data_IF_922031812653
#
_entry.id   IF_922031812653
#
_cell.length_a   1.000
_cell.length_b   1.000
_cell.length_c   1.000
_cell.angle_alpha   90.00
_cell.angle_beta   90.00
_cell.angle_gamma   90.00
#
_symmetry.space_group_name_H-M   'P 1'
#
loop_
_entity.id
_entity.type
_entity.pdbx_description
1 polymer ?
#
# COMPACT_ATOMS: atom_id res chain seq x y z
N UNK A 1 7.27 19.68 -4.76
CA UNK A 1 6.90 19.14 -6.64
C UNK A 1 5.64 19.42 -7.22
N UNK A 2 4.40 19.29 -6.57
CA UNK A 2 2.75 19.84 -7.57
C UNK A 2 2.39 21.39 -7.19
N UNK A 3 2.58 21.87 -5.81
CA UNK A 3 2.47 23.22 -5.19
C UNK A 3 3.93 24.11 -5.84
N UNK A 4 5.02 23.43 -5.54
CA UNK A 4 5.89 24.85 -6.47
C UNK A 4 5.81 24.64 -7.86
N UNK A 5 5.20 23.54 -8.71
CA UNK A 5 4.84 23.42 -10.27
C UNK A 5 3.76 24.45 -10.93
N UNK A 6 2.97 24.52 -10.33
CA UNK A 6 1.65 25.05 -10.07
C UNK A 6 1.07 26.07 -8.98
N UNK A 7 0.18 27.01 -9.29
CA UNK A 7 -0.56 27.76 -7.85
C UNK A 7 -1.92 27.03 -8.01
N UNK A 8 -2.09 25.67 -6.96
CA UNK A 8 -3.29 25.20 -6.74
C UNK A 8 -3.59 24.69 -5.46
N UNK A 9 -4.50 24.28 -4.99
CA UNK A 9 -4.92 23.48 -3.35
C UNK A 9 -4.75 22.46 -3.93
N UNK A 10 -3.76 21.75 -2.79
CA UNK A 10 -3.68 20.41 -3.02
C UNK A 10 -3.80 19.81 -1.98
N UNK A 11 -4.80 18.52 -1.62
CA UNK A 11 -5.45 17.81 -0.38
C UNK A 11 -4.73 16.33 -0.55
N UNK A 12 -3.80 16.41 0.21
CA UNK A 12 -3.05 15.22 0.50
C UNK A 12 -3.65 14.31 1.47
N UNK A 13 -3.86 13.29 0.93
CA UNK A 13 -4.52 11.90 2.16
C UNK A 13 -3.61 10.75 2.53
N UNK A 14 -3.48 11.20 3.30
CA UNK A 14 -2.36 9.34 3.74
C UNK A 14 -3.09 8.72 4.83
N UNK A 15 -2.82 7.32 4.82
CA UNK A 15 -3.35 6.17 6.03
C UNK A 15 -2.49 6.31 7.17
N UNK A 16 -0.62 6.54 6.96
CA UNK A 16 -0.04 6.84 7.74
C UNK A 16 0.58 7.94 8.67
N UNK A 17 0.14 7.48 9.74
CA UNK A 17 -0.20 9.08 11.00
C UNK A 17 1.48 9.59 10.89
N UNK A 18 2.05 9.15 10.74
CA UNK A 18 3.67 9.61 10.45
C UNK A 18 3.48 10.49 9.12
N UNK A 19 3.49 9.87 8.35
CA UNK A 19 3.28 10.41 7.01
C UNK A 19 1.96 11.91 7.12
N UNK A 20 1.12 11.81 8.10
CA UNK A 20 -0.07 13.05 8.27
C UNK A 20 0.99 13.96 9.33
N UNK A 21 1.86 13.23 9.87
CA UNK A 21 2.47 14.40 11.12
C UNK A 21 3.49 15.39 10.26
N UNK A 22 4.17 14.56 9.60
CA UNK A 22 5.33 15.26 9.07
C UNK A 22 4.55 15.85 7.79
N UNK A 23 3.43 15.78 7.02
CA UNK A 23 3.11 16.52 6.06
C UNK A 23 1.87 17.78 7.03
N UNK A 24 1.98 17.68 8.11
CA UNK A 24 1.19 19.33 8.97
C UNK A 24 2.22 20.14 9.41
N UNK A 25 3.34 19.55 9.44
CA UNK A 25 4.67 20.75 9.53
C UNK A 25 4.77 21.10 8.19
N UNK A 26 5.10 20.60 7.03
CA UNK A 26 5.25 20.97 6.07
C UNK A 26 3.83 22.23 5.45
N UNK A 27 2.47 21.89 5.62
CA UNK A 27 1.60 22.81 5.40
C UNK A 27 2.09 23.72 6.79
N UNK A 28 2.02 23.76 7.86
CA UNK A 28 2.42 24.58 8.59
C UNK A 28 3.88 25.93 8.18
N UNK A 29 4.99 25.41 7.18
CA UNK A 29 5.95 26.09 6.73
C UNK A 29 5.54 27.08 5.66
N UNK A 30 4.88 26.07 4.84
CA UNK A 30 4.20 26.49 3.42
C UNK A 30 3.22 27.86 3.87
N UNK A 31 2.34 27.48 4.89
CA UNK A 31 1.65 28.48 5.11
C UNK A 31 1.96 30.11 5.52
N UNK A 32 3.20 29.81 6.37
CA UNK A 32 4.12 31.06 7.06
C UNK A 32 4.73 31.35 5.78
N UNK A 33 5.62 30.99 4.79
CA UNK A 33 6.06 31.34 3.68
C UNK A 33 4.97 32.14 2.57
N UNK A 34 3.85 31.47 2.44
CA UNK A 34 3.02 31.67 1.27
C UNK A 34 1.46 33.17 1.56
N UNK A 35 1.54 33.14 3.25
CA UNK A 35 0.42 33.60 3.72
C UNK A 35 -0.90 33.12 3.60
N UNK A 36 -0.95 32.02 2.85
CA UNK A 36 -2.49 31.34 2.96
C UNK A 36 -1.85 29.58 2.74
N UNK A 37 -3.43 28.47 2.96
CA UNK A 37 -2.40 27.53 3.37
C UNK A 37 -3.28 26.86 1.89
N UNK A 38 -2.42 26.12 1.49
CA UNK A 38 -2.63 25.53 -0.54
C UNK A 38 -2.31 23.78 -0.04
N UNK A 39 -1.73 23.65 0.67
CA UNK A 39 -1.36 22.07 1.42
C UNK A 39 -2.66 21.86 2.59
N UNK A 40 -3.67 20.57 2.21
CA UNK A 40 -4.38 19.98 3.12
C UNK A 40 -4.39 18.61 3.59
N UNK A 41 -3.74 18.60 4.39
CA UNK A 41 -3.01 17.00 5.12
C UNK A 41 -5.19 16.48 5.43
N UNK A 42 -4.62 14.87 4.96
CA UNK A 42 -6.07 14.47 5.16
C UNK A 42 -5.40 12.90 5.72
N UNK A 43 -5.76 12.97 7.09
CA UNK A 43 -5.66 11.17 7.59
C UNK A 43 -6.91 10.39 7.29
N UNK A 44 -6.62 9.68 6.70
CA UNK A 44 -7.14 8.24 6.11
C UNK A 44 -6.83 7.64 5.22
N UNK A 45 -7.61 6.53 4.68
CA UNK A 45 -7.16 6.24 3.45
C UNK A 45 -7.59 6.32 1.75
N UNK A 46 -7.28 6.80 0.83
CA UNK A 46 -7.44 7.34 -0.21
C UNK A 46 -8.54 6.80 -0.85
N UNK A 47 -9.25 5.33 -0.76
CA UNK A 47 -10.07 4.39 -0.97
C UNK A 47 -11.34 4.98 -0.30
N UNK A 48 -11.48 6.30 0.17
CA UNK A 48 -12.34 7.03 1.61
C UNK A 48 -12.35 8.41 0.84
N UNK A 49 -11.85 8.58 -0.46
CA UNK A 49 -11.28 10.10 -0.58
C UNK A 49 -12.39 10.71 -0.90
N UNK A 50 -13.46 10.14 -1.42
CA UNK A 50 -14.67 11.26 -1.91
C UNK A 50 -15.52 11.75 -0.62
N UNK A 51 -15.84 10.58 0.50
CA UNK A 51 -16.32 10.95 2.18
C UNK A 51 -15.20 12.05 2.97
N UNK A 52 -13.96 11.63 2.44
CA UNK A 52 -12.85 13.04 3.00
C UNK A 52 -12.83 13.92 2.92
N UNK A 53 -12.90 14.27 0.97
CA UNK A 53 -13.10 15.76 1.03
C UNK A 53 -14.63 16.29 0.98
N UNK A 54 -15.79 15.57 0.84
CA UNK A 54 -16.79 15.73 0.93
C UNK A 54 -16.87 16.32 2.52
N UNK A 55 -16.10 15.90 3.42
CA UNK A 55 -16.73 16.06 4.94
C UNK A 55 -15.87 18.14 4.84
N UNK A 56 -15.13 18.14 4.03
CA UNK A 56 -14.35 19.22 3.72
C UNK A 56 -14.92 20.81 2.61
N UNK A 57 -16.16 20.07 2.27
CA UNK A 57 -17.13 20.52 1.27
C UNK A 57 -16.31 20.75 0.25
N UNK A 58 -15.88 19.74 -0.87
CA UNK A 58 -15.02 19.83 -1.78
C UNK A 58 -15.33 18.30 -2.60
N UNK A 59 -16.36 19.11 -3.83
CA UNK A 59 -17.79 18.26 -4.42
C UNK A 59 -16.98 17.75 -5.46
N UNK A 60 -15.96 18.29 -6.03
CA UNK A 60 -14.97 18.04 -7.13
C UNK A 60 -13.89 18.52 -7.43
N UNK A 61 -12.83 17.90 -7.91
CA UNK A 61 -11.06 18.25 -8.57
C UNK A 61 -10.87 18.30 -9.48
N UNK A 62 -9.74 18.84 -9.88
CA UNK A 62 -9.09 18.86 -11.15
C UNK A 62 -8.30 17.93 -11.69
N UNK A 63 -7.77 17.24 -10.76
CA UNK A 63 -6.85 16.27 -10.65
C UNK A 63 -6.66 15.49 -9.44
N UNK A 64 -6.15 13.97 -10.06
CA UNK A 64 -5.85 12.57 -8.76
C UNK A 64 -4.69 12.61 -9.02
N UNK A 65 -3.70 12.46 -8.05
CA UNK A 65 -1.94 11.53 -8.17
C UNK A 65 -1.90 10.85 -7.29
N UNK A 66 -2.25 9.43 -7.70
CA UNK A 66 -2.15 8.25 -7.31
C UNK A 66 -0.74 7.45 -7.48
N UNK A 67 0.30 8.16 -5.79
CA UNK A 67 2.25 6.97 -6.02
C UNK A 67 1.56 5.91 -5.01
N UNK A 68 1.36 4.77 -5.61
CA UNK A 68 0.75 3.54 -5.26
C UNK A 68 2.37 2.79 -4.04
N UNK A 69 1.90 1.91 -3.18
CA UNK A 69 3.05 1.10 -2.70
C UNK A 69 3.25 1.90 -1.65
N UNK A 70 4.95 1.43 -0.92
CA UNK A 70 5.24 1.95 0.16
C UNK A 70 6.23 3.08 0.32
N UNK A 71 6.24 4.10 1.18
CA UNK A 71 7.27 5.19 1.48
C UNK A 71 8.95 4.77 1.57
N UNK A 72 9.81 5.31 1.20
CA UNK A 72 11.14 5.26 2.02
C UNK A 72 10.78 5.53 3.43
N UNK A 73 10.15 6.62 3.35
CA UNK A 73 10.20 6.21 5.21
C UNK A 73 9.56 4.85 5.90
N UNK A 74 8.78 4.25 5.16
CA UNK A 74 8.16 3.07 5.57
C UNK A 74 9.10 1.75 5.85
N UNK A 75 10.40 1.75 4.67
CA UNK A 75 11.07 1.36 4.19
C UNK A 75 12.09 1.03 5.17
N UNK A 76 12.88 2.36 5.35
CA UNK A 76 13.99 2.73 6.22
C UNK A 76 13.80 3.02 8.26
N UNK A 77 12.40 2.81 8.14
CA UNK A 77 12.09 2.71 9.32
C UNK A 77 11.81 0.86 9.82
N UNK A 78 13.09 0.90 10.54
CA UNK A 78 13.36 -1.13 11.15
C UNK A 78 12.08 -1.01 12.33
N UNK A 79 11.31 -0.61 12.92
CA UNK A 79 10.59 -0.75 14.08
C UNK A 79 9.15 -1.29 13.07
N UNK A 80 8.76 -0.67 11.58
CA UNK A 80 7.76 -0.57 10.66
C UNK A 80 7.62 -2.08 9.95
N UNK A 81 8.68 -2.80 9.91
CA UNK A 81 9.11 -3.95 9.41
C UNK A 81 8.50 -4.64 7.74
N UNK A 82 8.46 -3.67 7.41
CA UNK A 82 8.25 -3.39 6.39
C UNK A 82 9.57 -4.40 4.97
N UNK A 83 10.69 -4.08 5.46
CA UNK A 83 12.17 -4.45 5.06
C UNK A 83 12.74 -5.84 5.63
N UNK A 84 12.80 -6.61 5.01
CA UNK A 84 14.01 -7.34 5.65
C UNK A 84 15.80 -7.43 5.70
N UNK A 85 16.34 -6.41 4.84
CA UNK A 85 17.36 -5.93 4.93
C UNK A 85 17.95 -5.64 6.12
N UNK A 86 17.40 -5.21 7.16
CA UNK A 86 17.38 -5.14 8.80
C UNK A 86 16.27 -5.78 9.71
N UNK A 87 16.96 -6.54 10.74
CA UNK A 87 15.82 -7.26 11.29
C UNK A 87 15.03 -6.28 11.95
N UNK A 88 13.59 -6.53 12.35
CA UNK A 88 13.08 -5.42 12.67
C UNK A 88 11.45 -6.17 13.25
N UNK A 89 10.41 -5.67 14.63
CA UNK A 89 9.22 -6.23 14.26
C UNK A 89 8.56 -6.81 13.41
N UNK A 90 7.80 -7.57 13.42
CA UNK A 90 7.04 -8.08 11.89
C UNK A 90 5.47 -7.85 11.88
N UNK A 91 5.92 -6.24 11.63
CA UNK A 91 4.85 -5.23 11.61
C UNK A 91 3.86 -5.23 10.23
N UNK A 92 4.38 -4.44 9.34
CA UNK A 92 4.43 -3.97 7.77
C UNK A 92 3.15 -3.49 7.73
N UNK A 93 1.82 -2.49 8.95
CA UNK A 93 0.97 -1.68 8.73
C UNK A 93 1.31 -0.50 8.28
N UNK A 94 0.59 -0.12 7.16
CA UNK A 94 0.92 1.04 7.28
C UNK A 94 -0.01 2.06 7.71
N UNK A 95 -1.04 1.88 8.03
CA UNK A 95 -1.64 2.65 10.08
C UNK A 95 -1.78 2.00 10.94
N UNK A 96 -2.13 2.20 11.92
CA UNK A 96 -1.94 2.19 13.65
C UNK A 96 -2.65 1.11 14.10
N UNK A 97 -3.98 0.59 12.66
CA UNK A 97 -4.91 0.37 13.34
C UNK A 97 -5.39 -1.40 12.76
N UNK A 98 -5.88 -2.45 13.27
CA UNK A 98 -5.73 -3.82 13.16
C UNK A 98 -4.78 -4.84 12.86
N UNK A 99 -4.82 -6.24 12.45
CA UNK A 99 -3.80 -6.60 12.63
C UNK A 99 -2.46 -7.28 12.01
N UNK A 100 -1.21 -7.17 12.65
CA UNK A 100 0.06 -6.67 12.37
C UNK A 100 0.59 -7.97 11.45
N UNK A 101 1.19 -8.09 10.56
CA UNK A 101 1.88 -9.03 10.07
C UNK A 101 2.73 -10.52 10.68
N UNK A 102 2.86 -10.36 12.03
CA UNK A 102 3.36 -11.41 12.78
C UNK A 102 1.54 -11.85 13.36
N UNK A 103 0.82 -11.04 13.51
CA UNK A 103 -0.75 -12.15 13.55
C UNK A 103 -1.08 -12.47 12.84
N UNK A 104 -0.92 -11.93 11.78
CA UNK A 104 -1.36 -12.98 10.02
C UNK A 104 -0.40 -14.32 10.19
N UNK A 105 0.75 -14.60 10.52
CA UNK A 105 1.35 -15.36 10.01
C UNK A 105 1.46 -16.20 10.94
N UNK A 106 1.18 -16.07 12.28
CA UNK A 106 1.02 -16.79 13.58
C UNK A 106 -0.69 -17.38 13.63
N UNK A 107 -1.75 -16.24 12.98
CA UNK A 107 -2.86 -16.97 13.74
C UNK A 107 -3.74 -17.81 12.06
N UNK A 108 -3.06 -16.93 10.90
CA UNK A 108 -4.18 -17.37 9.59
C UNK A 108 -3.63 -19.02 9.14
N UNK A 109 -5.48 -19.45 8.82
CA UNK A 109 -4.82 -20.90 8.58
C UNK A 109 -4.18 -21.35 6.94
N UNK A 110 -3.35 -22.44 7.42
CA UNK A 110 -2.50 -22.79 6.32
C UNK A 110 -2.91 -22.76 4.69
N UNK A 111 -4.26 -22.58 4.30
CA UNK A 111 -4.81 -22.48 2.99
C UNK A 111 -4.56 -21.24 2.53
N UNK A 112 -5.34 -20.70 3.44
CA UNK A 112 -5.19 -18.85 3.77
C UNK A 112 -4.33 -18.00 3.44
N UNK A 113 -3.28 -18.14 4.13
CA UNK A 113 -2.08 -17.75 3.88
C UNK A 113 -1.33 -18.39 2.52
N UNK A 114 -1.81 -19.54 2.21
CA UNK A 114 -1.38 -19.81 1.01
C UNK A 114 -1.90 -19.26 -0.17
N UNK A 115 -3.07 -19.18 -0.19
CA UNK A 115 -4.02 -18.44 -0.93
C UNK A 115 -3.73 -16.68 -0.46
N UNK A 116 -3.36 -15.84 0.03
CA UNK A 116 -2.30 -14.64 0.14
C UNK A 116 -1.30 -14.24 -0.16
N UNK A 117 -0.49 -15.65 -0.15
CA UNK A 117 0.90 -15.34 -0.63
C UNK A 117 0.87 -16.08 -2.09
N UNK A 118 -0.25 -16.74 -2.60
CA UNK A 118 -0.29 -17.12 -4.55
C UNK A 118 -0.72 -15.81 -4.66
N UNK A 119 -1.61 -15.25 -4.33
CA UNK A 119 -2.77 -13.92 -5.41
C UNK A 119 -2.01 -12.65 -4.98
N UNK A 120 -1.33 -12.46 -4.19
CA UNK A 120 -0.97 -10.80 -3.54
C UNK A 120 0.78 -10.87 -4.14
N UNK A 121 1.29 -12.43 -3.14
CA UNK A 121 3.00 -12.17 -3.63
C UNK A 121 3.26 -12.95 -4.80
N UNK A 122 2.32 -13.77 -5.92
CA UNK A 122 2.58 -14.32 -7.27
C UNK A 122 3.74 -15.73 -7.08
N UNK A 123 3.84 -15.90 -5.36
CA UNK A 123 4.43 -17.04 -5.30
C UNK A 123 3.78 -18.12 -5.39
N UNK A 124 4.58 -18.81 -6.64
CA UNK A 124 4.38 -20.39 -7.20
C UNK A 124 4.42 -21.23 -6.00
N UNK A 125 5.04 -21.14 -4.72
CA UNK A 125 5.64 -22.50 -3.58
C UNK A 125 4.87 -21.83 -3.01
N UNK A 126 3.53 -21.30 -2.96
CA UNK A 126 3.12 -20.17 -1.74
C UNK A 126 2.38 -21.57 -0.47
N UNK A 127 1.81 -22.83 -1.41
CA UNK A 127 1.53 -23.74 -0.48
C UNK A 127 2.93 -24.45 0.44
N UNK A 128 4.31 -24.55 -0.11
CA UNK A 128 5.39 -24.83 0.83
C UNK A 128 5.67 -23.97 1.65
N UNK A 129 5.81 -22.39 1.30
CA UNK A 129 5.98 -21.46 2.05
C UNK A 129 4.89 -21.25 3.62
N UNK A 130 3.63 -20.79 3.03
CA UNK A 130 2.31 -21.48 4.24
C UNK A 130 2.84 -22.64 5.17
N UNK A 131 3.21 -23.76 4.53
CA UNK A 131 3.53 -25.05 5.45
C UNK A 131 4.68 -24.68 6.61
N UNK A 132 5.73 -23.94 5.74
CA UNK A 132 6.96 -23.78 6.66
C UNK A 132 6.54 -23.10 7.31
N UNK A 133 5.76 -22.04 7.73
CA UNK A 133 5.38 -20.65 8.39
C UNK A 133 4.35 -21.58 9.39
N UNK A 134 3.77 -22.12 9.05
CA UNK A 134 2.82 -23.35 10.12
C UNK A 134 3.79 -24.06 10.93
N UNK A 135 4.82 -24.60 10.47
CA UNK A 135 5.18 -25.73 11.34
C UNK A 135 6.19 -24.54 11.97
N UNK A 136 6.63 -23.52 11.74
CA UNK A 136 7.63 -22.65 12.21
C UNK A 136 7.12 -22.24 13.96
N UNK A 137 5.80 -21.73 13.35
CA UNK A 137 4.78 -20.85 14.34
C UNK A 137 4.39 -22.31 15.32
N UNK A 138 4.19 -22.94 14.97
CA UNK A 138 3.65 -24.20 16.21
C UNK A 138 4.84 -24.30 17.42
N UNK A 139 6.11 -24.39 16.98
CA UNK A 139 7.26 -24.53 17.54
C UNK A 139 7.43 -23.22 18.34
N UNK A 140 7.41 -21.58 17.51
CA UNK A 140 7.99 -20.62 18.73
C UNK A 140 7.15 -19.51 17.71
N UNK A 141 6.26 -18.53 18.09
CA UNK A 141 5.78 -17.38 17.58
C UNK A 141 7.29 -16.71 16.95
N UNK A 142 6.46 -15.83 15.26
CA UNK A 142 7.23 -15.58 14.54
C UNK A 142 7.04 -13.87 14.73
N UNK A 143 7.66 -12.80 15.34
CA UNK A 143 7.70 -11.95 15.56
C UNK A 143 8.88 -11.18 14.76
N UNK A 144 10.03 -11.79 14.09
CA UNK A 144 10.89 -10.62 13.32
C UNK A 144 10.49 -10.54 11.65
N UNK A 145 10.81 -9.74 10.93
CA UNK A 145 11.15 -10.00 9.73
C UNK A 145 12.46 -11.27 9.01
N UNK A 146 13.87 -10.89 10.16
CA UNK A 146 14.70 -11.83 9.51
C UNK A 146 13.82 -14.00 10.27
N UNK A 147 13.32 -13.84 11.14
CA UNK A 147 12.56 -15.08 11.25
C UNK A 147 11.48 -15.52 10.53
N UNK A 148 10.74 -14.64 9.56
CA UNK A 148 9.77 -15.20 8.52
C UNK A 148 10.82 -14.85 7.15
N UNK A 149 11.85 -14.25 6.82
CA UNK A 149 12.40 -14.56 5.78
C UNK A 149 13.06 -15.85 5.49
N UNK A 150 14.10 -15.80 6.89
CA UNK A 150 14.76 -17.52 6.99
C UNK A 150 13.80 -18.31 6.68
N UNK A 151 12.51 -18.38 7.33
CA UNK A 151 11.81 -19.57 7.02
C UNK A 151 11.62 -20.03 5.29
N UNK A 152 11.10 -18.79 4.87
CA UNK A 152 10.97 -18.48 3.83
C UNK A 152 12.01 -19.11 2.58
N UNK A 153 13.62 -18.93 3.17
CA UNK A 153 14.50 -18.92 2.51
C UNK A 153 15.13 -20.63 2.71
N UNK A 154 14.39 -20.99 3.51
CA UNK A 154 14.44 -22.46 3.74
C UNK A 154 14.05 -23.27 2.51
N UNK A 155 12.74 -22.94 2.28
CA UNK A 155 11.91 -23.66 1.02
C UNK A 155 11.63 -22.87 -0.33
N UNK A 156 12.27 -21.69 -0.34
CA UNK A 156 11.82 -20.77 -1.83
C UNK A 156 13.55 -20.84 -3.03
N UNK A 157 13.91 -21.79 -3.66
CA UNK A 157 15.05 -21.84 -4.36
C UNK A 157 15.53 -20.15 -4.41
N UNK A 158 17.09 -19.91 -4.32
CA UNK A 158 16.96 -18.54 -4.96
C UNK A 158 16.99 -18.39 -6.39
N UNK A 159 16.21 -17.55 -6.88
CA UNK A 159 15.80 -17.35 -8.80
C UNK A 159 17.06 -16.98 -9.45
N UNK A 160 16.80 -16.96 -10.77
CA UNK A 160 17.96 -16.26 -11.79
C UNK A 160 18.21 -14.81 -11.69
N UNK A 161 16.73 -14.27 -11.27
CA UNK A 161 16.79 -12.46 -11.50
C UNK A 161 17.31 -12.11 -10.13
N UNK A 162 17.96 -12.56 -9.51
CA UNK A 162 19.02 -12.12 -8.24
C UNK A 162 17.80 -11.36 -7.17
N UNK A 163 16.29 -11.80 -7.28
CA UNK A 163 15.65 -11.47 -6.01
C UNK A 163 15.48 -12.11 -5.20
N UNK A 164 15.52 -11.86 -3.90
CA UNK A 164 15.65 -12.45 -2.62
C UNK A 164 13.97 -13.42 -2.43
N UNK A 165 14.67 -14.34 -2.24
CA UNK A 165 13.50 -15.78 -1.97
C UNK A 165 12.24 -14.88 -1.35
N UNK A 166 12.30 -14.49 -0.27
CA UNK A 166 11.50 -13.72 0.56
C UNK A 166 10.21 -12.59 -0.21
N UNK A 167 11.12 -12.31 -1.12
CA UNK A 167 10.36 -10.66 -1.85
C UNK A 167 8.67 -10.90 -2.01
N UNK A 168 8.73 -11.59 -2.39
CA UNK A 168 6.80 -12.40 -2.84
C UNK A 168 6.15 -12.33 -1.58
N UNK A 169 6.26 -13.33 -0.90
CA UNK A 169 6.09 -13.58 0.25
C UNK A 169 5.36 -12.51 1.03
N UNK A 170 6.49 -11.75 1.41
CA UNK A 170 6.65 -10.45 1.93
C UNK A 170 5.99 -9.72 1.82
N UNK A 171 6.04 -9.48 0.30
CA UNK A 171 5.19 -8.17 -0.70
C UNK A 171 3.10 -8.92 -0.57
N UNK A 172 3.18 -10.06 -0.48
CA UNK A 172 1.56 -10.59 -0.63
C UNK A 172 0.75 -10.38 0.64
N UNK A 173 1.83 -10.72 1.93
CA UNK A 173 1.69 -10.61 3.32
C UNK A 173 1.22 -9.13 3.65
N UNK A 174 2.35 -8.58 2.92
CA UNK A 174 1.73 -6.91 2.96
C UNK A 174 0.64 -5.92 2.80
N UNK A 175 0.55 -6.47 1.42
CA UNK A 175 -0.69 -5.87 0.75
C UNK A 175 -1.64 -6.75 1.39
N UNK A 176 -1.86 -8.31 1.58
CA UNK A 176 -2.82 -8.73 2.57
C UNK A 176 -3.63 -8.03 4.31
N UNK A 177 -2.10 -7.26 5.13
CA UNK A 177 -2.37 -6.27 6.02
C UNK A 177 -2.95 -4.87 5.89
N UNK A 178 -2.74 -4.30 4.48
CA UNK A 178 -3.19 -3.56 4.29
C UNK A 178 -3.85 -3.24 3.51
N UNK A 179 -4.90 -4.41 3.25
CA UNK A 179 -5.96 -4.36 1.61
C UNK A 179 -5.28 -3.73 1.06
N UNK A 180 -4.09 -4.01 0.30
CA UNK A 180 -3.42 -2.57 -0.29
C UNK A 180 -4.61 -2.46 -1.78
N UNK A 181 -4.97 -4.18 -2.31
CA UNK A 181 -5.34 -3.81 -3.91
C UNK A 181 -7.22 -3.62 -3.21
N UNK A 182 -8.02 -3.26 -2.71
CA UNK A 182 -9.04 -3.30 -2.14
C UNK A 182 -9.13 -1.36 -1.87
N UNK A 183 -8.12 -0.92 -1.61
CA UNK A 183 -7.53 0.31 -1.42
C UNK A 183 -7.51 1.02 -2.43
N UNK A 184 -6.62 0.75 -3.71
CA UNK A 184 -6.48 0.78 -4.68
C UNK A 184 -8.08 0.45 -5.98
N UNK A 185 -8.70 -0.39 -5.76
CA UNK A 185 -10.12 -0.79 -6.28
C UNK A 185 -11.12 0.57 -5.78
N UNK A 186 -11.33 0.74 -4.97
CA UNK A 186 -12.09 1.82 -3.94
C UNK A 186 -11.42 3.15 -4.66
N UNK A 187 -10.44 3.13 -4.54
CA UNK A 187 -9.42 4.84 -4.63
C UNK A 187 -9.64 5.45 -6.36
N UNK A 188 -9.46 4.08 -6.86
CA UNK A 188 -9.43 4.06 -8.60
C UNK A 188 -11.49 4.77 -8.88
N UNK A 189 -12.31 3.81 -8.53
CA UNK A 189 -13.62 4.34 -8.23
C UNK A 189 -14.43 5.95 -8.09
N UNK A 190 -13.46 6.05 -6.90
CA UNK A 190 -13.75 7.49 -6.85
C UNK A 190 -12.94 8.37 -6.77
N UNK A 191 -11.81 8.32 -7.62
CA UNK A 191 -10.98 9.30 -8.45
C UNK A 191 -11.95 9.87 -9.27
N UNK A 192 -12.31 8.83 -10.40
CA UNK A 192 -13.30 9.01 -11.29
C UNK A 192 -14.62 9.11 -11.21
N UNK A 193 -15.08 9.40 -9.92
CA UNK A 193 -16.10 10.43 -10.00
C UNK A 193 -16.39 11.47 -9.31
N UNK A 194 -15.00 11.48 -9.07
CA UNK A 194 -14.07 13.35 -8.36
C UNK A 194 -13.96 13.94 -9.60
N UNK A 195 -13.78 13.39 -10.55
CA UNK A 195 -13.06 14.63 -11.27
C UNK A 195 -14.00 16.04 -11.96
N UNK A 196 -13.41 16.61 -12.28
CA UNK A 196 -14.47 17.65 -13.15
C UNK A 196 -14.36 17.28 -14.25
N UNK A 197 -15.14 18.01 -15.30
CA UNK A 197 -15.07 17.72 -16.45
C UNK A 197 -13.63 18.01 -17.03
N UNK A 198 -12.63 17.80 -18.04
CA UNK A 198 -11.55 17.86 -18.36
C UNK A 198 -9.98 17.40 -17.54
N UNK A 199 -10.42 17.26 -16.29
CA UNK A 199 -9.99 16.72 -15.00
C UNK A 199 -8.93 15.77 -15.31
N UNK A 200 -7.53 14.80 -14.57
CA UNK A 200 -6.44 14.31 -14.97
C UNK A 200 -6.88 12.95 -13.91
N UNK A 201 -6.60 12.18 -14.31
CA UNK A 201 -6.00 10.87 -13.15
C UNK A 201 -4.46 10.58 -13.62
N UNK A 202 -3.76 10.67 -12.74
CA UNK A 202 -2.44 10.17 -12.83
C UNK A 202 -1.96 9.11 -11.64
N UNK A 203 -1.20 7.84 -12.25
CA UNK A 203 -1.37 6.97 -10.97
C UNK A 203 -0.03 6.18 -11.69
N UNK A 204 0.81 6.00 -10.47
CA UNK A 204 2.03 5.19 -10.60
C UNK A 204 1.95 3.69 -9.83
N UNK A 205 2.18 2.60 -10.43
CA UNK A 205 2.00 1.36 -9.87
C UNK A 205 3.58 0.63 -10.04
N UNK A 206 4.09 -0.01 -8.62
CA UNK A 206 5.16 -0.26 -8.62
C UNK A 206 5.10 -2.21 -8.87
N UNK A 207 4.22 -2.95 -8.86
CA UNK A 207 3.57 -4.17 -9.46
C UNK A 207 2.63 -4.57 -10.21
N UNK A 208 3.23 -5.56 -11.16
CA UNK A 208 1.83 -6.13 -11.98
C UNK A 208 0.32 -5.89 -11.43
N UNK A 209 0.05 -6.66 -10.21
CA UNK A 209 -1.58 -6.49 -9.88
C UNK A 209 -1.95 -5.27 -9.36
N UNK A 210 -1.22 -4.21 -8.84
CA UNK A 210 -1.69 -2.62 -8.80
C UNK A 210 -1.71 -1.91 -10.62
N UNK A 211 -0.94 -2.56 -11.60
CA UNK A 211 -0.95 -2.16 -12.85
C UNK A 211 -2.22 -2.36 -13.30
N UNK A 212 -2.58 -3.66 -13.22
CA UNK A 212 -3.32 -4.53 -13.57
C UNK A 212 -4.58 -3.72 -13.70
N UNK A 213 -4.95 -3.76 -12.30
CA UNK A 213 -6.49 -2.80 -11.51
C UNK A 213 -6.87 -1.55 -12.02
N UNK A 214 -5.22 -0.42 -12.30
CA UNK A 214 -5.53 0.98 -12.82
C UNK A 214 -5.54 0.30 -13.90
N UNK A 215 -5.04 -0.46 -14.94
CA UNK A 215 -5.52 -0.53 -15.82
C UNK A 215 -7.28 -1.16 -16.79
N UNK A 216 -7.51 -1.72 -15.95
CA UNK A 216 -8.54 -2.24 -15.90
C UNK A 216 -10.21 -1.39 -15.71
N UNK A 217 -9.50 -0.09 -14.75
CA UNK A 217 -10.62 0.62 -14.23
C UNK A 217 -10.76 1.87 -15.56
N UNK A 218 -9.19 2.19 -15.89
CA UNK A 218 -9.20 2.99 -16.67
C UNK A 218 -10.39 2.56 -18.37
N UNK A 219 -9.96 1.48 -18.40
CA UNK A 219 -10.45 0.77 -19.65
C UNK A 219 -12.21 0.55 -19.23
N UNK A 220 -11.97 0.49 -18.06
CA UNK A 220 -13.50 0.55 -18.07
C UNK A 220 -14.30 1.74 -17.93
N UNK A 221 -13.65 2.64 -17.62
CA UNK A 221 -14.30 4.55 -17.48
C UNK A 221 -14.08 4.61 -19.27
N UNK A 222 -13.17 4.09 -19.75
CA UNK A 222 -13.14 4.91 -21.46
C UNK A 222 -14.46 3.73 -22.25
N UNK A 223 -14.90 2.91 -21.32
CA UNK A 223 -16.10 2.26 -22.54
C UNK A 223 -15.46 1.33 -23.47
N UNK A 224 -14.56 0.70 -23.04
CA UNK A 224 -13.51 -0.26 -23.20
C UNK A 224 -13.88 -1.77 -22.66
N UNK A 225 -14.90 -2.10 -22.84
CA UNK A 225 -15.28 -3.43 -21.82
C UNK A 225 -14.40 -4.44 -23.37
N UNK A 226 -14.03 -5.47 -22.21
CA UNK A 226 -13.35 -6.94 -23.43
C UNK A 226 -14.65 -7.04 -23.98
N UNK A 227 -14.08 -7.56 -25.29
CA UNK A 227 -15.15 -8.84 -25.71
C UNK A 227 -15.83 -9.79 -24.91
N UNK A 228 -17.13 -9.61 -25.56
CA UNK A 228 -18.00 -11.06 -24.73
C UNK A 228 -17.43 -12.47 -24.94
#
# INVERSE_FOLDING_TARGET
AILSAARCTLWAIDRDPAAIRRGHALQSELRAQEGETRLHMIHGGFGDMQALLQARHVPAIDGVVLDLGVSSFQLDEVERGFSFRTDGPLDMRMDDTGPTAADIVNTMAESDLADVIYEYGEERLSRRVARAIVAARAQAPILTTFQLADIIRSVVPADRSGIDPATRSFQGIRIHVNDELGQIASGLDQALGLLAPGGRLVVVSFHSLEDRLVKQALNRAAGRLPAP
#
